data_IF_331362745551
#
_entry.id   IF_331362745551
#
_cell.length_a   1.000
_cell.length_b   1.000
_cell.length_c   1.000
_cell.angle_alpha   90.00
_cell.angle_beta   90.00
_cell.angle_gamma   90.00
#
_symmetry.space_group_name_H-M   'P 1'
#
loop_
_entity.id
_entity.type
_entity.pdbx_description
1 polymer ?
#
# COMPACT_ATOMS: atom_id res chain seq x y z
N UNK A 1 8.96 6.06 -1.92
CA UNK A 1 8.86 6.38 -2.81
C UNK A 1 8.39 5.05 -3.93
N UNK A 2 7.37 4.95 -4.89
CA UNK A 2 7.07 3.52 -5.44
C UNK A 2 6.90 4.12 -7.11
N UNK A 3 7.29 3.75 -8.03
CA UNK A 3 7.21 3.73 -9.29
C UNK A 3 6.35 3.00 -10.06
N UNK A 4 5.21 2.69 -10.22
CA UNK A 4 4.50 2.12 -11.64
C UNK A 4 4.53 2.67 -13.00
N UNK A 5 4.37 1.18 -14.17
CA UNK A 5 5.30 1.49 -15.35
C UNK A 5 3.76 0.56 -16.03
N UNK A 6 3.90 0.93 -16.72
CA UNK A 6 3.13 0.36 -17.97
C UNK A 6 3.80 0.91 -18.92
N UNK A 7 2.91 0.29 -20.11
CA UNK A 7 3.50 0.85 -21.19
C UNK A 7 2.90 1.97 -22.21
N UNK A 8 1.68 3.01 -21.59
CA UNK A 8 1.26 3.73 -21.07
C UNK A 8 1.37 5.20 -20.70
N UNK A 9 1.80 4.48 -19.21
CA UNK A 9 1.67 5.23 -18.63
C UNK A 9 2.77 5.21 -17.19
N UNK A 10 3.70 6.55 -16.56
CA UNK A 10 4.34 6.30 -15.21
C UNK A 10 3.34 6.84 -14.35
N UNK A 11 3.19 6.30 -13.09
CA UNK A 11 2.63 6.87 -11.88
C UNK A 11 3.91 6.33 -10.72
N UNK A 12 3.59 7.76 -10.37
CA UNK A 12 5.15 7.80 -8.65
C UNK A 12 3.52 8.40 -7.56
N UNK A 13 4.32 7.29 -6.56
CA UNK A 13 3.71 7.25 -5.03
C UNK A 13 4.20 7.46 -4.38
N UNK A 14 4.02 8.61 -3.17
CA UNK A 14 4.63 9.11 -2.60
C UNK A 14 4.57 8.71 -0.62
N UNK A 15 3.43 7.91 -0.42
CA UNK A 15 3.34 7.11 0.38
C UNK A 15 3.83 6.21 1.15
N UNK A 16 3.57 6.31 2.65
CA UNK A 16 4.82 4.76 2.58
C UNK A 16 5.88 5.23 3.51
N UNK A 17 6.15 4.45 4.53
CA UNK A 17 7.57 5.06 5.47
C UNK A 17 9.17 4.17 4.97
N UNK A 18 10.01 4.14 5.48
CA UNK A 18 11.10 3.70 5.43
C UNK A 18 10.97 2.26 6.01
N UNK A 19 10.14 2.12 7.04
CA UNK A 19 10.18 1.22 8.05
C UNK A 19 9.94 0.20 7.91
N UNK A 20 8.92 -0.25 6.35
CA UNK A 20 7.80 -1.01 5.63
C UNK A 20 9.01 -2.16 4.81
N UNK A 21 10.50 -1.35 4.43
CA UNK A 21 11.40 -2.51 3.95
C UNK A 21 12.35 -3.27 5.07
N UNK A 22 11.94 -2.74 6.82
CA UNK A 22 12.79 -3.81 7.37
C UNK A 22 12.15 -4.54 8.04
N UNK A 23 10.73 -5.36 7.44
CA UNK A 23 10.23 -6.88 7.56
C UNK A 23 10.20 -7.60 6.17
N UNK A 24 10.25 -8.97 6.37
CA UNK A 24 10.10 -9.74 5.04
C UNK A 24 8.59 -9.70 5.50
N UNK A 25 8.22 -9.98 3.96
CA UNK A 25 6.48 -10.31 3.11
C UNK A 25 6.04 -9.24 2.71
N UNK A 26 6.75 -7.88 3.18
CA UNK A 26 6.02 -7.22 2.15
C UNK A 26 5.62 -7.35 0.51
N UNK A 27 6.57 -7.43 0.13
CA UNK A 27 5.99 -8.01 -1.28
C UNK A 27 5.04 -9.17 -1.65
N UNK A 28 4.97 -10.26 -0.65
CA UNK A 28 4.09 -11.27 -0.70
C UNK A 28 2.42 -10.31 -0.26
N UNK A 29 2.76 -9.73 0.31
CA UNK A 29 1.15 -8.12 0.95
C UNK A 29 1.36 -8.21 -0.04
N UNK A 30 2.12 -7.22 -0.96
CA UNK A 30 1.57 -6.47 -1.97
C UNK A 30 1.01 -7.53 -2.72
N UNK A 31 1.98 -8.50 -3.80
CA UNK A 31 1.64 -9.03 -4.27
C UNK A 31 0.08 -10.02 -4.65
N UNK A 32 -0.06 -9.88 -3.12
CA UNK A 32 -1.94 -10.84 -2.36
C UNK A 32 -2.76 -9.74 -2.61
N UNK A 33 -2.79 -9.17 -2.81
CA UNK A 33 -3.74 -7.31 -2.97
C UNK A 33 -3.60 -7.67 -4.39
N UNK A 34 -2.75 -7.31 -5.34
CA UNK A 34 -2.79 -7.14 -6.50
C UNK A 34 -3.62 -8.35 -7.09
N UNK A 35 -3.18 -9.45 -6.90
CA UNK A 35 -4.26 -10.45 -7.77
C UNK A 35 -5.57 -10.42 -7.03
N UNK A 36 -5.57 -10.05 -5.82
CA UNK A 36 -7.01 -10.01 -5.48
C UNK A 36 -7.71 -9.02 -6.09
N UNK A 37 -7.40 -7.55 -6.52
CA UNK A 37 -7.96 -7.09 -7.51
C UNK A 37 -8.44 -7.26 -8.82
N UNK A 38 -7.00 -7.95 -9.23
CA UNK A 38 -6.99 -8.55 -10.73
C UNK A 38 -8.46 -9.67 -10.30
N UNK A 39 -8.62 -10.46 -9.58
CA UNK A 39 -9.51 -11.40 -9.66
C UNK A 39 -10.86 -10.79 -9.66
N UNK A 40 -11.04 -9.34 -9.14
CA UNK A 40 -12.28 -8.73 -9.55
C UNK A 40 -12.61 -8.14 -10.75
N UNK A 41 -11.73 -8.12 -11.68
CA UNK A 41 -12.09 -7.53 -13.28
C UNK A 41 -11.46 -6.01 -13.11
N UNK A 42 -10.56 -5.49 -11.85
CA UNK A 42 -9.36 -4.50 -12.09
C UNK A 42 -8.71 -4.54 -13.57
N UNK A 43 -8.06 -3.23 -13.92
CA UNK A 43 -7.23 -3.34 -14.81
C UNK A 43 -6.38 -3.52 -14.17
N UNK A 44 -4.91 -4.07 -14.52
CA UNK A 44 -3.60 -4.28 -14.07
C UNK A 44 -3.08 -3.29 -13.35
N UNK A 45 -3.23 -1.77 -13.90
CA UNK A 45 -2.65 -0.51 -13.62
C UNK A 45 -3.19 0.10 -12.12
N UNK A 46 -5.12 -0.21 -12.45
CA UNK A 46 -5.57 0.50 -11.09
C UNK A 46 -5.62 -1.01 -10.05
N UNK A 47 -5.19 -2.22 -9.98
CA UNK A 47 -4.73 -3.28 -9.23
C UNK A 47 -3.61 -2.46 -8.55
N UNK A 48 -2.40 -2.55 -9.09
CA UNK A 48 -1.02 -2.22 -8.84
C UNK A 48 -1.21 -0.85 -7.89
N UNK A 49 -2.00 0.47 -8.09
CA UNK A 49 -1.64 1.48 -7.60
C UNK A 49 -2.90 1.53 -6.40
N UNK A 50 -4.22 0.60 -6.51
CA UNK A 50 -4.88 0.54 -5.15
C UNK A 50 -3.92 -0.32 -4.16
N UNK A 51 -2.98 -1.67 -4.81
CA UNK A 51 -2.88 -2.18 -3.27
C UNK A 51 -1.59 -1.92 -2.90
N UNK A 52 -0.72 -1.11 -3.91
CA UNK A 52 0.66 -0.78 -3.28
C UNK A 52 -0.15 0.85 -2.32
N UNK A 53 -0.75 1.48 -2.89
CA UNK A 53 -1.18 2.83 -2.20
C UNK A 53 -1.63 2.09 -0.79
N UNK A 54 -2.83 1.33 -0.97
CA UNK A 54 -3.36 1.10 0.10
C UNK A 54 -2.56 0.28 1.21
N UNK A 55 -1.21 -0.28 1.04
CA UNK A 55 -0.25 -1.32 1.99
C UNK A 55 0.45 -0.32 2.45
N UNK A 56 0.96 1.13 1.49
CA UNK A 56 1.84 2.54 2.06
C UNK A 56 0.90 2.91 3.41
N UNK A 57 -0.25 3.40 2.78
CA UNK A 57 -1.05 3.87 4.05
C UNK A 57 -1.16 2.93 5.08
N UNK A 58 -1.47 1.59 5.17
CA UNK A 58 -1.36 1.03 6.39
C UNK A 58 0.03 1.63 7.17
N UNK A 59 0.82 1.37 6.63
CA UNK A 59 2.10 1.97 7.17
C UNK A 59 2.67 3.00 7.51
N UNK A 60 2.00 4.36 7.33
CA UNK A 60 1.70 5.61 7.33
C UNK A 60 1.00 5.49 9.01
N UNK A 61 -0.10 4.67 9.08
CA UNK A 61 -0.95 4.68 9.86
C UNK A 61 -0.27 4.12 11.14
N UNK A 62 0.37 2.97 10.89
CA UNK A 62 1.28 1.82 11.78
C UNK A 62 2.13 2.82 12.37
N UNK A 63 2.97 3.80 11.70
CA UNK A 63 4.08 4.20 12.15
C UNK A 63 3.66 5.05 13.41
N UNK A 64 2.35 5.87 13.30
CA UNK A 64 2.01 6.69 14.32
C UNK A 64 1.75 6.66 15.46
N UNK A 65 1.40 4.83 15.68
CA UNK A 65 1.20 4.17 17.08
C UNK A 65 2.36 2.80 17.09
N UNK A 66 3.22 3.33 16.18
CA UNK A 66 4.30 2.21 16.63
C UNK A 66 5.69 3.02 17.56
N UNK A 67 6.09 2.10 18.58
CA UNK A 67 7.60 2.38 18.86
C UNK A 67 8.72 1.88 18.28
N UNK A 68 8.54 1.03 17.92
CA UNK A 68 9.73 -0.16 17.48
C UNK A 68 9.39 -0.81 16.11
N UNK A 69 10.14 -1.55 15.51
CA UNK A 69 9.58 -2.56 14.05
C UNK A 69 8.69 -3.73 14.49
N UNK A 70 9.09 -4.53 15.68
CA UNK A 70 8.17 -5.16 15.84
C UNK A 70 6.74 -4.74 16.18
N UNK A 71 6.76 -3.85 17.01
CA UNK A 71 4.81 -3.25 16.89
C UNK A 71 4.23 -2.91 15.55
N UNK A 72 5.66 -2.31 15.13
CA UNK A 72 5.59 -1.46 13.81
C UNK A 72 4.75 -2.63 12.79
N UNK A 73 5.16 -4.04 12.89
CA UNK A 73 5.12 -5.01 11.70
C UNK A 73 3.41 -5.50 12.03
N UNK A 74 3.48 -5.27 13.43
CA UNK A 74 2.24 -6.12 13.97
C UNK A 74 0.78 -4.46 13.65
N UNK A 75 1.10 -3.81 13.96
CA UNK A 75 0.38 -2.31 13.44
C UNK A 75 0.35 -2.58 12.09
N UNK A 76 1.23 -2.17 11.68
CA UNK A 76 0.86 -2.38 9.78
C UNK A 76 -0.07 -4.01 9.22
N UNK A 77 0.02 -5.11 10.03
CA UNK A 77 -0.79 -5.98 9.71
C UNK A 77 -2.22 -5.52 10.32
N UNK A 78 -2.33 -5.39 11.25
CA UNK A 78 -3.68 -5.07 11.71
C UNK A 78 -4.00 -4.02 10.93
N UNK A 79 -3.68 -2.70 10.34
CA UNK A 79 -3.96 -1.83 9.02
C UNK A 79 -4.99 -1.97 8.39
N UNK A 80 -4.06 -3.32 7.70
CA UNK A 80 -5.01 -4.00 6.58
C UNK A 80 -6.41 -3.99 6.27
N UNK A 81 -7.08 -4.82 7.62
CA UNK A 81 -7.92 -5.13 7.81
C UNK A 81 -9.07 -3.52 8.90
N UNK A 82 -7.99 -2.77 9.45
CA UNK A 82 -8.65 -1.74 9.94
C UNK A 82 -9.25 -0.27 8.82
N UNK A 83 -8.04 -0.14 7.99
CA UNK A 83 -8.14 0.80 6.72
C UNK A 83 -9.02 0.91 5.88
N UNK A 84 -9.88 -0.26 5.57
CA UNK A 84 -10.55 -0.88 4.87
C UNK A 84 -11.96 -0.04 5.48
N UNK A 85 -11.77 0.06 6.67
CA UNK A 85 -13.43 0.87 7.38
C UNK A 85 -13.57 1.75 7.19
N UNK A 86 -12.29 2.95 6.37
CA UNK A 86 -12.43 4.09 6.36
C UNK A 86 -12.82 4.09 4.87
N UNK A 87 -13.92 4.73 4.42
CA UNK A 87 -14.73 4.52 3.21
C UNK A 87 -13.93 5.97 2.43
N UNK A 88 -12.92 6.77 2.76
CA UNK A 88 -12.24 7.61 1.95
C UNK A 88 -10.78 7.70 2.05
N UNK A 89 -10.45 6.03 2.69
CA UNK A 89 -8.88 6.45 2.66
C UNK A 89 -8.07 6.10 1.57
N UNK A 90 -8.78 6.06 0.56
CA UNK A 90 -7.87 7.00 -0.69
C UNK A 90 -7.52 8.53 -0.94
N UNK A 91 -8.22 9.30 0.04
CA UNK A 91 -8.27 10.21 0.14
C UNK A 91 -7.00 11.15 0.28
N UNK A 92 -6.20 9.89 1.04
CA UNK A 92 -5.18 10.26 1.54
C UNK A 92 -3.55 9.83 0.49
N UNK A 93 -3.74 9.30 -0.36
CA UNK A 93 -2.83 8.86 -1.57
C UNK A 93 -2.31 9.82 -2.09
N UNK A 94 -0.83 9.89 -2.29
CA UNK A 94 -0.39 11.07 -2.60
C UNK A 94 0.66 10.53 -3.61
N UNK A 95 -0.12 10.82 -5.04
CA UNK A 95 0.59 10.70 -6.38
C UNK A 95 0.52 11.27 -7.82
N UNK A 96 1.21 10.86 -8.98
CA UNK A 96 1.53 11.13 -9.60
C UNK A 96 1.51 10.76 -11.14
N UNK A 97 0.71 11.44 -11.91
CA UNK A 97 1.15 10.64 -13.33
C UNK A 97 2.26 11.10 -14.23
N UNK A 98 3.29 10.63 -14.21
CA UNK A 98 4.14 11.47 -15.44
C UNK A 98 3.98 10.89 -16.88
#
# INVERSE_FOLDING_TARGET
QDVLVSQEQVIVLQNGVPELDCFTGTGDLVGALVAALLGEGNAPMTAAVAAVSYFNLCGEKAKTKSQGLADFRQNTLNQLSLLMKEKDWFEAVKGRVL
#
